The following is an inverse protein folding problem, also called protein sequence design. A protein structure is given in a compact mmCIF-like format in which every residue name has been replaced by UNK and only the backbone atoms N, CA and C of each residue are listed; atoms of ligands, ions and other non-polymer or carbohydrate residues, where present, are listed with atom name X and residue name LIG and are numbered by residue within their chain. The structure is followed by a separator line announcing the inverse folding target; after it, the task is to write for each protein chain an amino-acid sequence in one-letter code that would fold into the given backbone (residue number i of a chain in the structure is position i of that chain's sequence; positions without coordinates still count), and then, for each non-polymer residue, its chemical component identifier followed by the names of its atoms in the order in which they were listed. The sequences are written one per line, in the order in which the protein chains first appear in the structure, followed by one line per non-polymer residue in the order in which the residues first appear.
data_IF_246865379615
#
_entry.id   IF_246865379615
#
_cell.length_a   1.000
_cell.length_b   1.000
_cell.length_c   1.000
_cell.angle_alpha   90.00
_cell.angle_beta   90.00
_cell.angle_gamma   90.00
#
_symmetry.space_group_name_H-M   'P 1'
#
loop_
_entity.id
_entity.type
_entity.pdbx_description
1 polymer ?
#
# COMPACT_ATOMS: atom_id res chain seq x y z
N UNK A 1 9.32 -33.53 -4.24
CA UNK A 1 8.10 -32.71 -5.25
C UNK A 1 7.33 -32.02 -4.14
N UNK A 2 7.80 -30.86 -4.45
CA UNK A 2 6.59 -29.69 -3.79
C UNK A 2 6.14 -29.48 -5.12
N UNK A 3 4.92 -30.43 -5.76
CA UNK A 3 4.00 -29.83 -6.55
C UNK A 3 3.01 -29.02 -6.00
N UNK A 4 2.98 -27.87 -6.82
CA UNK A 4 1.84 -27.35 -7.14
C UNK A 4 1.86 -26.09 -6.41
N UNK A 5 2.44 -25.33 -5.54
CA UNK A 5 2.60 -23.92 -4.43
C UNK A 5 1.94 -22.70 -5.16
N UNK A 6 0.50 -22.61 -5.35
CA UNK A 6 -0.47 -21.74 -6.07
C UNK A 6 0.64 -20.18 -5.81
N UNK A 7 1.62 -19.42 -6.54
CA UNK A 7 2.18 -18.48 -6.43
C UNK A 7 1.16 -17.33 -6.14
N UNK A 8 1.02 -16.84 -4.99
CA UNK A 8 0.48 -15.62 -4.54
C UNK A 8 0.90 -14.47 -4.73
N UNK A 9 -0.26 -13.33 -5.99
CA UNK A 9 0.97 -12.03 -6.20
C UNK A 9 0.57 -10.86 -5.55
N UNK A 10 1.05 -10.07 -5.47
CA UNK A 10 1.11 -8.85 -4.52
C UNK A 10 1.25 -7.36 -6.47
N UNK A 11 0.24 -6.73 -6.17
CA UNK A 11 0.74 -5.50 -7.24
C UNK A 11 0.74 -4.55 -6.37
N UNK A 12 2.21 -3.48 -6.21
CA UNK A 12 1.92 -2.66 -5.62
C UNK A 12 1.49 -1.15 -6.29
N UNK A 13 0.92 0.07 -6.04
CA UNK A 13 0.14 0.63 -6.72
C UNK A 13 1.36 2.09 -5.99
N UNK A 14 2.05 3.37 -6.65
CA UNK A 14 2.52 4.14 -6.27
C UNK A 14 2.61 5.73 -7.02
N UNK A 15 2.11 6.59 -6.41
CA UNK A 15 2.40 7.88 -7.02
C UNK A 15 3.85 9.24 -6.84
N UNK A 16 4.71 7.83 -6.38
CA UNK A 16 6.02 8.85 -5.95
C UNK A 16 7.22 8.15 -5.65
N UNK A 17 7.80 8.33 -4.63
CA UNK A 17 9.26 8.15 -3.98
C UNK A 17 9.01 6.95 -3.84
N UNK A 18 7.75 5.99 -3.29
CA UNK A 18 7.62 4.76 -3.21
C UNK A 18 8.20 4.13 -1.88
N UNK A 19 8.81 4.75 -0.96
CA UNK A 19 9.10 4.40 0.54
C UNK A 19 8.26 3.03 1.21
N UNK A 20 7.42 3.34 1.30
CA UNK A 20 6.72 2.32 1.65
C UNK A 20 6.70 0.98 0.95
N UNK A 21 6.74 1.24 -0.65
CA UNK A 21 6.63 0.05 -1.30
C UNK A 21 7.85 -0.63 -1.39
N UNK A 22 9.26 0.52 -1.08
CA UNK A 22 10.25 -0.47 -0.77
C UNK A 22 10.54 -0.72 0.36
N UNK A 23 10.13 -0.27 1.66
CA UNK A 23 9.49 -1.18 2.83
C UNK A 23 9.33 -2.84 2.31
N UNK A 24 7.94 -2.67 1.73
CA UNK A 24 7.03 -3.70 1.20
C UNK A 24 8.14 -4.96 0.73
N UNK A 25 8.86 -4.45 -0.09
CA UNK A 25 9.72 -5.40 -1.21
C UNK A 25 10.61 -5.64 -0.07
N UNK A 26 11.78 -5.02 0.68
CA UNK A 26 12.95 -5.87 1.21
C UNK A 26 11.96 -6.42 2.33
N UNK A 27 11.03 -6.49 2.98
CA UNK A 27 10.55 -7.40 3.68
C UNK A 27 10.32 -8.82 3.12
N UNK A 28 9.32 -8.35 2.01
CA UNK A 28 9.25 -9.41 1.40
C UNK A 28 10.73 -10.46 0.83
N UNK A 29 11.57 -9.82 0.71
CA UNK A 29 13.06 -10.36 -0.31
C UNK A 29 13.62 -10.98 1.15
N UNK A 30 13.76 -9.97 2.41
CA UNK A 30 14.34 -10.71 3.64
C UNK A 30 13.68 -12.02 4.53
N UNK A 31 12.56 -11.69 4.81
CA UNK A 31 11.83 -12.73 5.15
C UNK A 31 11.50 -14.38 4.12
N UNK A 32 11.84 -14.17 2.95
CA UNK A 32 11.96 -14.78 2.16
C UNK A 32 10.15 -15.32 1.70
N UNK A 33 9.33 -14.37 1.73
CA UNK A 33 7.89 -14.71 1.39
C UNK A 33 7.54 -15.44 0.43
N UNK A 34 8.12 -15.74 -0.70
CA UNK A 34 7.97 -16.63 -1.79
C UNK A 34 8.25 -18.00 -1.03
N UNK A 35 9.29 -18.12 -0.16
CA UNK A 35 9.68 -19.96 -0.14
C UNK A 35 9.11 -20.20 1.32
N UNK A 36 8.21 -19.36 2.12
CA UNK A 36 7.55 -19.40 3.23
C UNK A 36 6.27 -19.50 2.85
N UNK A 37 5.77 -18.65 1.92
CA UNK A 37 4.39 -18.32 1.77
C UNK A 37 3.61 -18.58 0.37
N UNK A 38 4.89 -18.90 -0.27
CA UNK A 38 4.28 -18.85 -2.03
C UNK A 38 3.64 -17.06 -2.07
N UNK A 39 4.25 -16.40 -1.96
CA UNK A 39 3.80 -15.11 -1.94
C UNK A 39 5.04 -13.87 -2.52
N UNK A 40 4.60 -13.32 -3.61
CA UNK A 40 5.96 -12.41 -4.67
C UNK A 40 5.17 -11.20 -4.88
N UNK A 41 5.58 -9.69 -4.71
CA UNK A 41 5.22 -9.06 -5.52
C UNK A 41 5.89 -9.11 -6.84
N UNK A 42 4.49 -9.21 -7.53
CA UNK A 42 4.67 -9.19 -9.12
C UNK A 42 5.01 -7.75 -9.39
N UNK A 43 4.50 -7.06 -9.09
CA UNK A 43 4.70 -6.06 -10.26
C UNK A 43 4.13 -4.64 -9.15
N UNK A 44 4.82 -3.25 -9.67
CA UNK A 44 5.01 -2.15 -9.34
C UNK A 44 4.09 -1.58 -10.40
N UNK A 45 3.06 -0.67 -9.91
CA UNK A 45 2.39 0.52 -10.80
C UNK A 45 2.59 1.89 -10.61
N UNK A 46 2.79 2.95 -11.39
CA UNK A 46 2.91 4.15 -10.96
C UNK A 46 1.67 5.02 -12.21
N UNK A 47 1.29 6.27 -11.34
CA UNK A 47 0.21 6.96 -12.19
C UNK A 47 1.04 7.93 -12.62
N UNK A 48 2.32 7.92 -12.60
CA UNK A 48 3.07 9.15 -12.82
C UNK A 48 4.55 8.53 -13.87
N UNK A 49 5.13 8.78 -14.81
CA UNK A 49 6.27 8.55 -15.33
C UNK A 49 7.29 8.78 -14.81
N UNK A 50 7.29 9.89 -13.94
CA UNK A 50 8.79 10.38 -13.20
C UNK A 50 8.81 9.94 -11.73
N UNK A 51 8.01 9.12 -11.36
CA UNK A 51 7.60 8.42 -10.23
C UNK A 51 9.12 7.80 -9.88
N UNK A 52 10.15 8.16 -8.74
CA UNK A 52 11.17 7.55 -8.39
C UNK A 52 11.20 6.42 -7.72
N UNK A 53 10.06 5.91 -6.86
CA UNK A 53 10.29 4.71 -6.66
C UNK A 53 10.33 3.36 -7.59
N UNK A 54 9.99 3.83 -8.66
CA UNK A 54 10.30 2.85 -9.94
C UNK A 54 11.71 2.65 -10.45
N UNK A 55 12.48 3.89 -10.32
CA UNK A 55 14.24 4.14 -10.70
C UNK A 55 14.76 3.21 -9.43
N UNK A 56 14.51 3.29 -8.18
CA UNK A 56 14.50 2.75 -6.94
C UNK A 56 14.82 1.25 -7.73
N UNK A 57 13.61 0.90 -8.00
CA UNK A 57 13.58 -0.89 -8.16
C UNK A 57 14.36 -1.24 -9.03
N UNK A 58 14.82 -0.36 -10.50
CA UNK A 58 15.84 -0.67 -11.54
C UNK A 58 16.84 -0.52 -10.92
N UNK A 59 17.11 0.63 -9.91
CA UNK A 59 18.56 -0.05 -9.11
C UNK A 59 19.07 -0.92 -8.81
N UNK A 60 18.00 -1.54 -7.90
CA UNK A 60 18.00 -2.45 -7.04
C UNK A 60 18.07 -3.82 -7.78
N UNK A 61 19.35 -4.57 -8.58
CA UNK A 61 19.28 -6.21 -8.64
C UNK A 61 18.78 -7.17 -8.15
N UNK A 62 18.52 -7.50 -7.32
CA UNK A 62 17.70 -7.96 -6.09
C UNK A 62 16.85 -8.01 -6.38
N UNK A 63 15.90 -6.90 -6.96
CA UNK A 63 14.51 -7.02 -7.36
C UNK A 63 14.50 -6.84 -8.65
N UNK A 64 15.34 -7.48 -9.61
CA UNK A 64 14.77 -7.46 -10.91
C UNK A 64 13.92 -8.30 -11.67
N UNK A 65 13.19 -9.02 -10.53
CA UNK A 65 11.75 -10.21 -10.60
C UNK A 65 10.38 -9.19 -10.68
N UNK A 66 10.60 -8.30 -9.92
CA UNK A 66 9.56 -7.47 -10.12
C UNK A 66 9.68 -6.57 -11.32
N UNK A 67 8.04 -6.81 -11.92
CA UNK A 67 7.84 -5.65 -13.55
C UNK A 67 7.80 -4.65 -13.05
N UNK A 68 7.95 -3.11 -13.63
CA UNK A 68 7.41 -1.97 -12.96
C UNK A 68 7.01 -1.48 -14.57
N UNK A 69 5.62 -0.58 -14.30
CA UNK A 69 4.85 0.11 -14.77
C UNK A 69 4.44 1.23 -14.68
N UNK A 70 4.19 1.83 -16.13
CA UNK A 70 3.59 3.32 -15.91
C UNK A 70 2.24 3.17 -16.66
N UNK A 71 1.19 3.85 -15.70
CA UNK A 71 -0.01 4.25 -16.48
C UNK A 71 -0.49 5.89 -16.21
N UNK A 72 -0.04 6.76 -17.28
CA UNK A 72 -0.07 8.47 -17.03
C UNK A 72 -1.38 8.71 -16.74
N UNK A 73 -1.81 8.93 -15.75
CA UNK A 73 -3.02 9.29 -15.59
C UNK A 73 -3.75 10.42 -16.08
N UNK A 74 -2.68 11.68 -16.69
CA UNK A 74 -2.71 12.92 -17.71
C UNK A 74 -3.01 12.04 -19.03
N UNK A 75 -2.93 11.34 -19.47
CA UNK A 75 -3.37 10.61 -20.80
C UNK A 75 -4.78 10.35 -20.62
N UNK A 76 -5.81 10.44 -20.31
CA UNK A 76 -6.88 10.28 -20.16
C UNK A 76 -8.00 11.35 -19.79
N UNK A 77 -8.75 11.32 -20.22
CA UNK A 77 -9.85 12.57 -20.19
C UNK A 77 -10.62 12.55 -18.85
N UNK A 78 -10.91 11.25 -18.51
CA UNK A 78 -11.97 10.66 -17.63
C UNK A 78 -11.26 9.88 -16.21
N UNK A 79 -11.55 10.20 -15.17
CA UNK A 79 -11.17 9.14 -14.05
C UNK A 79 -11.71 7.46 -14.30
N UNK A 80 -12.98 7.56 -14.75
CA UNK A 80 -13.41 6.42 -15.10
C UNK A 80 -12.55 5.48 -16.21
N UNK A 81 -12.28 6.13 -16.89
CA UNK A 81 -11.23 5.42 -18.16
C UNK A 81 -9.97 5.05 -17.47
N UNK A 82 -9.45 6.07 -16.80
CA UNK A 82 -8.20 5.67 -16.12
C UNK A 82 -8.41 4.78 -15.57
N UNK A 83 -9.09 4.53 -14.62
CA UNK A 83 -9.52 3.06 -13.70
C UNK A 83 -9.79 2.00 -14.32
N UNK A 84 -10.13 2.11 -15.54
CA UNK A 84 -10.62 0.60 -16.15
C UNK A 84 -9.42 0.21 -17.17
N UNK A 85 -8.88 1.17 -17.24
CA UNK A 85 -7.28 1.09 -18.02
C UNK A 85 -6.05 0.07 -16.92
N UNK A 86 -6.14 1.05 -15.55
CA UNK A 86 -5.27 0.59 -14.49
C UNK A 86 -6.07 -0.39 -14.35
N UNK A 87 -7.24 -1.28 -14.07
CA UNK A 87 -7.74 -2.52 -13.36
C UNK A 87 -7.27 -3.83 -14.77
N UNK A 88 -7.35 -3.37 -16.06
CA UNK A 88 -6.89 -4.63 -16.91
C UNK A 88 -5.31 -4.38 -16.88
N UNK A 89 -4.36 -3.42 -15.96
CA UNK A 89 -2.83 -3.74 -16.28
C UNK A 89 -2.69 -4.41 -14.79
N UNK A 90 -3.40 -4.48 -14.13
CA UNK A 90 -3.38 -4.58 -12.56
C UNK A 90 -3.74 -6.35 -12.84
N UNK A 91 -4.45 -6.73 -13.47
CA UNK A 91 -5.19 -7.87 -13.77
C UNK A 91 -4.49 -8.89 -14.13
N UNK A 92 -3.50 -8.04 -15.51
CA UNK A 92 -2.33 -8.90 -16.28
C UNK A 92 -1.38 -9.46 -14.76
N UNK A 93 -1.68 -9.30 -13.73
CA UNK A 93 -0.76 -10.15 -12.83
C UNK A 93 -1.55 -10.79 -11.94
N UNK A 94 -2.94 -11.14 -12.01
CA UNK A 94 -3.66 -12.25 -11.08
C UNK A 94 -3.07 -11.65 -10.13
N UNK A 95 -3.86 -10.93 -9.17
CA UNK A 95 -3.46 -10.16 -8.14
C UNK A 95 -4.13 -10.57 -6.74
N UNK A 96 -3.32 -11.74 -6.29
CA UNK A 96 -3.93 -12.00 -4.57
C UNK A 96 -4.24 -10.66 -3.47
N UNK A 97 -3.55 -9.31 -3.51
CA UNK A 97 -3.52 -8.17 -2.82
C UNK A 97 -2.59 -7.34 -3.69
N UNK A 98 -3.90 -6.52 -3.62
CA UNK A 98 -3.67 -4.91 -4.35
C UNK A 98 -2.93 -3.83 -3.25
N UNK A 99 -1.86 -3.33 -3.60
CA UNK A 99 -1.50 -2.21 -2.24
C UNK A 99 -1.21 -1.36 -2.57
N UNK A 100 -1.99 0.15 -2.05
CA UNK A 100 -2.10 1.33 -2.55
C UNK A 100 -0.82 1.91 -1.25
N UNK A 101 0.43 2.13 -1.84
CA UNK A 101 1.64 2.44 -1.34
C UNK A 101 1.67 4.21 -1.72
N UNK A 102 1.13 4.58 -0.67
CA UNK A 102 1.10 6.21 -1.47
C UNK A 102 0.91 6.56 -2.63
N UNK A 103 -0.47 6.07 -3.41
CA UNK A 103 -1.15 6.16 -4.35
C UNK A 103 -2.17 7.33 -4.72
N UNK A 104 -2.03 8.62 -4.49
CA UNK A 104 -2.75 9.77 -4.84
C UNK A 104 -3.56 10.28 -5.50
N UNK A 105 -4.74 8.97 -6.04
CA UNK A 105 -5.69 8.87 -6.61
C UNK A 105 -6.68 8.71 -5.90
N UNK A 106 -7.94 9.53 -6.05
CA UNK A 106 -9.10 9.07 -5.40
C UNK A 106 -9.61 8.04 -6.51
N UNK A 107 -10.14 6.34 -6.03
CA UNK A 107 -10.66 5.61 -6.95
C UNK A 107 -12.19 5.42 -7.19
N UNK A 108 -12.50 4.79 -8.30
CA UNK A 108 -13.65 4.63 -8.41
C UNK A 108 -14.47 3.66 -7.66
N UNK A 109 -15.57 3.63 -7.39
CA UNK A 109 -16.81 2.84 -6.81
C UNK A 109 -16.36 1.64 -7.63
N UNK A 110 -16.54 1.84 -8.61
CA UNK A 110 -15.86 0.25 -9.73
C UNK A 110 -15.11 -0.05 -9.56
N UNK A 111 -13.71 0.16 -9.46
CA UNK A 111 -12.27 -0.10 -8.85
C UNK A 111 -12.32 -1.14 -7.79
N UNK A 112 -13.18 0.22 -6.93
CA UNK A 112 -12.85 -0.53 -5.12
C UNK A 112 -13.91 -2.07 -5.45
N UNK A 113 -14.56 -2.05 -5.86
CA UNK A 113 -15.77 -3.20 -6.12
C UNK A 113 -15.03 -4.33 -6.35
N UNK A 114 -13.71 -4.16 -7.81
CA UNK A 114 -13.88 -5.04 -8.45
C UNK A 114 -12.21 -6.14 -7.26
N UNK A 115 -11.88 -4.91 -6.20
CA UNK A 115 -11.17 -5.61 -5.61
C UNK A 115 -11.25 -5.84 -4.02
N UNK A 116 -12.68 -5.94 -3.71
CA UNK A 116 -13.21 -5.97 -2.34
C UNK A 116 -12.76 -6.95 -2.15
N UNK A 117 -11.97 -6.92 -0.49
CA UNK A 117 -11.30 -7.65 0.44
C UNK A 117 -9.98 -7.77 0.03
N UNK A 118 -9.31 -7.43 -0.96
CA UNK A 118 -8.12 -7.47 -1.48
C UNK A 118 -7.33 -6.21 -1.96
N UNK A 119 -7.81 -5.05 -1.34
CA UNK A 119 -7.42 -3.98 -1.58
C UNK A 119 -6.97 -2.95 -0.42
N UNK A 120 -5.53 -2.68 0.21
CA UNK A 120 -5.36 -2.10 1.10
C UNK A 120 -4.37 -0.70 0.98
N UNK A 121 -4.97 -0.01 2.06
CA UNK A 121 -3.85 1.21 1.88
C UNK A 121 -3.83 1.57 3.27
N UNK A 122 -2.18 2.50 3.19
CA UNK A 122 -1.61 3.00 4.37
C UNK A 122 -1.96 4.60 4.49
N UNK A 123 -2.73 5.02 5.65
CA UNK A 123 -2.77 6.82 5.70
C UNK A 123 -2.26 6.84 6.85
N UNK A 124 -1.98 8.44 7.15
CA UNK A 124 -0.36 8.80 7.84
C UNK A 124 -1.48 9.17 9.40
N UNK A 125 -2.74 8.96 9.55
CA UNK A 125 -2.91 9.32 10.67
C UNK A 125 -3.61 8.14 11.78
N UNK A 126 -3.95 8.47 12.57
CA UNK A 126 -4.81 7.40 13.71
C UNK A 126 -6.38 7.41 13.18
N UNK A 127 -6.42 6.59 12.57
CA UNK A 127 -8.09 6.66 11.43
C UNK A 127 -9.14 6.19 12.72
N UNK A 128 -10.22 6.73 13.38
CA UNK A 128 -10.54 7.44 12.30
C UNK A 128 -10.77 8.54 12.59
N UNK A 129 -9.49 9.35 13.20
CA UNK A 129 -9.05 10.77 13.24
C UNK A 129 -8.56 11.12 12.17
N UNK A 130 -8.46 12.24 11.42
CA UNK A 130 -7.87 13.13 10.44
C UNK A 130 -8.13 12.32 9.02
N UNK A 131 -8.80 11.62 8.58
CA UNK A 131 -9.10 11.29 7.07
C UNK A 131 -8.76 12.26 6.29
N UNK A 132 -8.38 12.12 5.17
CA UNK A 132 -8.38 12.80 4.02
C UNK A 132 -6.44 13.41 4.11
N UNK A 133 -6.56 14.36 3.80
CA UNK A 133 -5.16 15.05 3.30
C UNK A 133 -4.38 16.37 4.14
N UNK A 134 -3.34 16.52 4.75
CA UNK A 134 -2.60 17.39 5.35
C UNK A 134 -2.79 16.99 6.99
N UNK A 135 -2.88 15.50 6.82
CA UNK A 135 -3.11 15.00 7.98
C UNK A 135 -2.36 15.25 9.93
N UNK A 136 -0.58 15.68 9.13
CA UNK A 136 0.21 15.78 9.71
C UNK A 136 0.24 17.55 10.43
N UNK A 137 -0.41 18.46 9.59
CA UNK A 137 -0.55 19.55 10.16
C UNK A 137 -1.76 19.79 11.09
N UNK A 138 -2.93 19.10 10.56
CA UNK A 138 -4.55 19.28 11.07
C UNK A 138 -4.08 18.41 12.98
N UNK A 139 -3.03 17.54 12.80
CA UNK A 139 -2.95 17.01 14.02
C UNK A 139 -2.08 17.84 14.79
N UNK A 140 -1.35 18.44 14.24
CA UNK A 140 -0.42 19.57 15.05
C UNK A 140 -1.40 20.72 15.34
N UNK A 141 -2.25 21.44 14.36
CA UNK A 141 -3.51 22.55 15.15
C UNK A 141 -4.46 22.16 16.03
N UNK A 142 -4.99 21.23 15.76
CA UNK A 142 -5.72 19.99 16.93
C UNK A 142 -5.20 19.98 18.47
N UNK A 143 -3.59 20.09 18.28
CA UNK A 143 -3.06 20.24 19.95
C UNK A 143 -2.80 18.86 20.27
N UNK A 144 -3.27 17.67 19.25
CA UNK A 144 -2.93 16.45 19.47
C UNK A 144 -1.37 16.13 20.25
N UNK A 145 -1.69 15.23 21.00
CA UNK A 145 -0.50 14.84 21.85
C UNK A 145 -0.05 13.39 21.37
N UNK A 146 -0.56 12.61 19.86
CA UNK A 146 -0.52 12.11 19.51
C UNK A 146 -0.97 11.68 18.20
N UNK A 147 0.16 11.45 17.15
CA UNK A 147 -0.15 10.96 15.84
C UNK A 147 -0.08 9.60 15.29
N UNK A 148 -0.06 9.14 14.14
CA UNK A 148 0.31 7.87 13.42
C UNK A 148 0.16 7.67 12.35
N UNK A 149 -0.02 6.25 12.23
CA UNK A 149 -0.45 5.76 10.82
C UNK A 149 -1.35 4.44 10.98
N UNK A 150 -2.32 4.35 9.78
CA UNK A 150 -2.80 3.39 9.61
C UNK A 150 -3.35 2.63 8.48
N UNK A 151 -2.99 1.23 8.45
CA UNK A 151 -3.45 0.25 7.56
C UNK A 151 -4.84 -0.15 7.35
N UNK A 152 -5.52 -0.05 6.41
CA UNK A 152 -6.75 -0.61 6.55
C UNK A 152 -7.12 -1.19 5.19
N UNK A 153 -8.71 -1.90 4.94
CA UNK A 153 -8.89 -2.25 3.88
C UNK A 153 -9.81 -1.21 2.85
N UNK A 154 -9.46 -0.80 1.76
CA UNK A 154 -9.92 0.17 0.94
C UNK A 154 -11.35 0.28 1.04
N UNK A 155 -12.36 1.36 1.01
CA UNK A 155 -13.97 1.07 0.97
C UNK A 155 -14.13 2.31 0.21
N UNK A 156 -15.52 2.13 -0.63
CA UNK A 156 -16.28 3.26 -1.44
C UNK A 156 -15.88 4.89 -0.58
N UNK A 157 -15.49 4.43 0.76
CA UNK A 157 -15.96 5.77 1.61
C UNK A 157 -14.66 6.03 1.96
N UNK A 158 -14.03 7.20 1.82
CA UNK A 158 -12.28 7.46 1.62
C UNK A 158 -11.91 7.42 3.10
N UNK A 159 -11.26 6.41 3.52
CA UNK A 159 -10.40 6.30 4.67
C UNK A 159 -11.49 5.49 5.59
N UNK A 160 -12.46 5.10 5.34
CA UNK A 160 -13.46 4.05 5.90
C UNK A 160 -13.49 3.35 6.34
N UNK A 161 -12.47 2.39 5.49
CA UNK A 161 -12.31 0.98 5.51
C UNK A 161 -11.79 0.19 6.93
N UNK A 162 -12.10 -1.66 7.06
CA UNK A 162 -11.83 -1.88 8.09
C UNK A 162 -9.96 -1.55 8.96
N UNK A 163 -9.84 -1.41 9.41
CA UNK A 163 -8.53 -1.14 10.49
C UNK A 163 -8.16 -2.49 10.81
N UNK A 164 -6.79 -2.75 9.91
CA UNK A 164 -5.61 -3.45 9.86
C UNK A 164 -4.89 -3.63 11.27
N UNK A 165 -3.90 -2.71 10.87
CA UNK A 165 -2.72 -2.04 11.88
C UNK A 165 -2.86 -1.20 11.61
N UNK A 166 -2.40 -0.15 13.07
CA UNK A 166 -2.04 1.11 13.82
C UNK A 166 -0.74 1.17 13.99
N UNK A 167 0.39 2.32 14.18
CA UNK A 167 1.15 2.59 14.32
C UNK A 167 1.11 3.81 15.34
N UNK A 168 1.22 4.50 16.66
CA UNK A 168 1.42 5.71 17.23
C UNK A 168 2.62 6.39 17.64
N UNK A 169 2.52 7.07 17.38
CA UNK A 169 4.28 8.59 18.08
C UNK A 169 3.58 9.68 18.42
N UNK A 170 4.11 10.36 19.29
CA UNK A 170 4.23 11.32 19.69
C UNK A 170 4.24 12.62 19.28
N UNK A 171 3.53 14.05 19.29
CA UNK A 171 3.59 14.80 18.86
C UNK A 171 4.40 15.57 19.97
N UNK A 172 5.63 16.33 19.56
CA UNK A 172 6.19 16.64 20.08
C UNK A 172 6.02 18.32 19.85
N UNK A 173 6.48 19.17 21.20
CA UNK A 173 6.61 20.24 21.19
C UNK A 173 7.62 20.72 19.88
N UNK A 174 6.90 22.25 18.83
CA UNK A 174 7.48 22.55 18.15
C UNK A 174 7.80 21.71 16.90
N UNK A 175 6.88 20.67 16.65
CA UNK A 175 7.01 20.09 15.66
C UNK A 175 6.90 21.01 14.23
N UNK A 176 6.78 20.60 13.20
CA UNK A 176 6.06 20.64 12.03
C UNK A 176 5.84 19.82 11.52
N UNK A 177 4.97 19.88 10.56
CA UNK A 177 4.47 19.21 9.76
C UNK A 177 5.08 17.92 9.32
N UNK A 178 6.23 17.92 8.46
CA UNK A 178 7.57 17.74 7.93
C UNK A 178 8.22 16.42 9.23
N UNK A 179 8.47 17.30 10.41
CA UNK A 179 9.18 16.62 11.59
C UNK A 179 7.72 15.18 11.85
N UNK A 180 7.12 15.87 11.96
CA UNK A 180 6.15 14.85 12.57
C UNK A 180 5.64 13.84 11.52
N UNK A 181 5.98 14.16 10.00
CA UNK A 181 5.64 13.24 8.48
C UNK A 181 6.69 12.28 8.36
N UNK A 182 7.69 12.99 9.30
CA UNK A 182 9.10 11.47 9.05
C UNK A 182 9.11 10.84 10.32
N UNK A 183 8.90 11.14 11.10
CA UNK A 183 9.00 10.10 12.01
C UNK A 183 7.36 9.00 12.16
N UNK A 184 6.35 9.84 11.63
CA UNK A 184 5.47 8.65 11.35
C UNK A 184 5.51 7.92 10.16
N UNK A 185 6.22 7.97 9.14
CA UNK A 185 6.96 7.40 8.70
C UNK A 185 8.12 6.15 8.72
N UNK A 186 8.65 6.23 10.09
CA UNK A 186 9.25 4.83 10.66
C UNK A 186 8.55 4.33 10.67
N UNK A 187 7.40 4.40 11.43
CA UNK A 187 6.39 3.21 11.49
C UNK A 187 5.70 2.85 10.52
N UNK A 188 4.99 3.46 9.40
CA UNK A 188 4.24 2.90 8.36
C UNK A 188 5.35 2.06 7.64
N UNK A 189 6.71 2.34 7.48
CA UNK A 189 7.58 1.01 7.15
C UNK A 189 8.14 -0.31 7.89
N UNK A 190 7.11 0.12 9.34
CA UNK A 190 7.07 -1.28 10.34
C UNK A 190 5.77 -2.47 9.99
N UNK A 191 4.67 -1.33 9.89
CA UNK A 191 3.68 -1.57 10.12
C UNK A 191 2.64 -2.25 8.59
N UNK A 192 3.00 -1.74 7.42
CA UNK A 192 2.63 -1.77 6.41
C UNK A 192 2.86 -3.52 5.96
N UNK A 193 4.58 -3.58 5.80
CA UNK A 193 5.00 -5.00 5.37
C UNK A 193 4.50 -5.76 6.02
N UNK A 194 4.14 -5.37 8.13
CA UNK A 194 3.69 -6.57 8.30
C UNK A 194 2.17 -6.81 8.65
N UNK A 195 1.34 -5.68 8.00
CA UNK A 195 -0.10 -6.04 7.41
C UNK A 195 -0.48 -6.91 6.60
N UNK A 196 0.48 -6.68 5.50
CA UNK A 196 0.72 -7.05 4.43
C UNK A 196 1.44 -8.44 4.16
N UNK A 197 1.99 -8.70 4.77
CA UNK A 197 2.03 -10.40 5.55
C UNK A 197 1.53 -11.19 6.39
N UNK A 198 0.26 -10.04 6.88
CA UNK A 198 -0.56 -10.82 7.83
C UNK A 198 -1.93 -10.99 7.39
N UNK A 199 -2.06 -10.65 6.31
CA UNK A 199 -2.86 -10.58 5.33
C UNK A 199 -3.16 -12.28 4.41
N UNK A 200 -1.69 -12.40 4.35
CA UNK A 200 -1.42 -14.01 3.77
C UNK A 200 -0.88 -14.92 4.94
N UNK A 201 -0.86 -15.05 6.14
CA UNK A 201 -1.02 -15.97 6.94
C UNK A 201 -2.58 -16.28 7.30
N UNK A 202 -3.17 -15.33 7.62
CA UNK A 202 -4.57 -15.48 7.90
C UNK A 202 -5.31 -16.31 6.59
N UNK A 203 -5.01 -16.52 5.13
CA UNK A 203 -5.59 -17.27 4.40
C UNK A 203 -4.77 -18.71 4.71
N UNK A 204 -3.66 -18.72 5.02
CA UNK A 204 -2.95 -20.10 5.19
C UNK A 204 -3.66 -20.74 6.47
N UNK A 205 -4.38 -20.12 7.20
CA UNK A 205 -5.00 -21.03 8.67
C UNK A 205 -6.48 -21.65 7.49
N UNK A 206 -6.81 -22.93 7.93
CA UNK A 206 -8.30 -23.51 7.56
C UNK A 206 -8.98 -23.05 8.74
N UNK A 207 -10.22 -22.40 7.96
CA UNK A 207 -11.10 -21.93 8.71
C UNK A 207 -12.15 -22.71 9.68
N UNK A 208 -11.90 -23.15 10.88
CA UNK A 208 -12.70 -23.99 11.68
C UNK A 208 -13.89 -24.19 10.97
N UNK A 209 -14.14 -25.86 10.50
CA UNK A 209 -15.95 -25.79 10.33
C UNK A 209 -16.08 -25.59 11.56
N UNK A 210 -17.59 -24.78 11.42
CA UNK A 210 -18.75 -25.06 12.52
C UNK A 210 -19.45 -26.03 12.37
#
# INVERSE_FOLDING_TARGET
MLDGLFVKNIVILISGAGSNMAAIVKAAHQEAWSKKWGVKVAAVISNKPQASGLTWLQEHPEFANIKTQTLDHTQFDAREVFDQSLMAKIDEHDPDLVVLAGFMRILTPAFVAHYQGRLINIHPSLLPAFAGLNTHQRAIDAGSKFAGATVHQVSVEVDQGQILAQAVVPVLQGDSAETLAARVLTQEHLIFPAAVAAFFRSQAVPRPTK
#
